data_IF_956904140778
#
_entry.id   IF_956904140778
#
_cell.length_a   1.000
_cell.length_b   1.000
_cell.length_c   1.000
_cell.angle_alpha   90.00
_cell.angle_beta   90.00
_cell.angle_gamma   90.00
#
_symmetry.space_group_name_H-M   'P 1'
#
loop_
_entity.id
_entity.type
_entity.pdbx_description
1 polymer ?
#
# COMPACT_ATOMS: atom_id res chain seq x y z
N UNK A 1 -7.83 3.14 4.52
CA UNK A 1 -8.72 4.28 5.31
C UNK A 1 -8.58 3.47 6.70
N UNK A 2 -8.13 2.56 7.68
CA UNK A 2 -8.13 2.21 8.82
C UNK A 2 -6.59 2.33 9.71
N UNK A 3 -5.46 2.39 8.00
CA UNK A 3 -4.52 2.50 8.90
C UNK A 3 -3.88 4.73 8.90
N UNK A 4 -5.09 5.35 7.94
CA UNK A 4 -4.87 6.27 8.07
C UNK A 4 -5.40 6.94 9.14
N UNK A 5 -6.46 5.79 10.39
CA UNK A 5 -7.29 6.65 11.09
C UNK A 5 -6.18 6.11 12.47
N UNK A 6 -5.66 5.21 12.69
CA UNK A 6 -5.23 4.45 13.77
C UNK A 6 -4.02 4.08 14.14
N UNK A 7 -3.23 4.43 12.95
CA UNK A 7 -1.11 4.60 12.59
C UNK A 7 -0.83 6.07 13.11
N UNK A 8 -0.45 6.38 13.94
CA UNK A 8 0.10 7.44 14.57
C UNK A 8 1.50 7.66 13.62
N UNK A 9 1.43 8.80 12.89
CA UNK A 9 2.62 9.34 11.97
C UNK A 9 3.28 10.60 12.55
N UNK A 10 4.49 10.21 12.28
CA UNK A 10 5.51 11.34 13.00
C UNK A 10 6.30 11.71 12.13
N UNK A 11 6.93 11.53 11.15
CA UNK A 11 7.57 11.56 10.28
C UNK A 11 6.67 12.66 9.61
N UNK A 12 7.02 13.72 8.83
CA UNK A 12 6.42 14.07 7.65
C UNK A 12 6.28 13.46 6.14
N UNK A 13 5.17 13.49 5.58
CA UNK A 13 5.66 12.72 4.36
C UNK A 13 5.93 11.33 4.18
N UNK A 14 5.63 11.15 6.04
CA UNK A 14 5.75 9.00 6.30
C UNK A 14 4.28 8.20 6.20
N UNK A 15 3.19 9.32 5.57
CA UNK A 15 1.94 8.30 4.73
C UNK A 15 1.46 8.67 3.61
N UNK A 16 1.35 7.76 2.89
CA UNK A 16 1.27 8.10 1.41
C UNK A 16 -0.04 7.61 1.40
N UNK A 17 -1.23 8.07 0.29
CA UNK A 17 -2.59 7.41 0.09
C UNK A 17 -2.96 8.45 -0.79
N UNK A 18 -4.26 7.42 -1.59
CA UNK A 18 -4.50 8.60 -2.17
C UNK A 18 -6.35 9.16 -1.74
N UNK A 19 -5.79 10.23 -0.72
CA UNK A 19 -6.42 10.65 -0.54
C UNK A 19 -7.74 11.63 -0.98
N UNK A 20 -7.34 11.87 -2.55
CA UNK A 20 -8.72 12.37 -3.31
C UNK A 20 -9.60 11.00 -3.89
N UNK A 21 -9.68 10.17 -4.66
CA UNK A 21 -10.41 9.15 -5.12
C UNK A 21 -10.66 7.96 -4.10
N UNK A 22 -9.41 7.80 -2.96
CA UNK A 22 -9.52 6.75 -2.60
C UNK A 22 -9.16 5.74 -3.65
N UNK A 23 -8.78 6.00 -4.29
CA UNK A 23 -8.53 4.73 -5.55
C UNK A 23 -7.75 3.13 -5.21
N UNK A 24 -8.76 2.33 -5.37
CA UNK A 24 -8.26 1.03 -5.16
C UNK A 24 -6.86 1.01 -6.16
N UNK A 25 -5.85 -0.50 -5.62
CA UNK A 25 -4.85 -0.71 -6.20
C UNK A 25 -3.94 0.26 -6.48
N UNK A 26 -3.61 1.46 -6.14
CA UNK A 26 -2.88 2.60 -5.85
C UNK A 26 -1.68 1.99 -4.87
N UNK A 27 -1.83 1.22 -3.75
CA UNK A 27 -0.72 1.04 -2.52
C UNK A 27 0.54 0.61 -3.13
N UNK A 28 0.54 -0.35 -4.22
CA UNK A 28 1.56 -1.18 -4.47
C UNK A 28 2.34 0.06 -5.30
N UNK A 29 2.09 0.26 -6.32
CA UNK A 29 2.83 1.31 -6.96
C UNK A 29 3.37 2.47 -6.55
N UNK A 30 2.50 2.81 -5.78
CA UNK A 30 3.22 4.16 -4.33
C UNK A 30 4.04 3.46 -3.36
N UNK A 31 4.03 2.16 -3.29
CA UNK A 31 5.15 1.38 -2.51
C UNK A 31 6.49 1.34 -3.15
N UNK A 32 6.39 1.14 -4.41
CA UNK A 32 7.52 0.62 -4.78
C UNK A 32 8.12 1.77 -5.06
N UNK A 33 7.52 3.14 -5.68
CA UNK A 33 7.94 4.46 -5.93
C UNK A 33 8.80 5.24 -4.42
N UNK A 34 8.19 4.71 -3.29
CA UNK A 34 8.26 5.03 -2.23
C UNK A 34 9.87 4.80 -1.68
N UNK A 35 9.65 3.07 -1.85
CA UNK A 35 10.93 2.56 -1.45
C UNK A 35 12.32 2.44 -2.74
N UNK A 36 11.77 3.02 -3.66
CA UNK A 36 13.20 3.27 -4.57
C UNK A 36 13.16 4.69 -4.17
N UNK A 37 12.75 5.60 -3.63
CA UNK A 37 13.09 6.67 -3.45
C UNK A 37 13.93 6.42 -1.70
N UNK A 38 13.75 6.07 -1.00
CA UNK A 38 14.27 5.85 0.29
C UNK A 38 15.50 4.88 0.00
N UNK A 39 15.81 4.06 -0.73
CA UNK A 39 16.78 3.07 -0.64
C UNK A 39 16.63 2.04 -0.32
N UNK A 40 17.71 1.48 0.15
CA UNK A 40 17.36 -0.01 1.61
C UNK A 40 17.56 0.30 2.91
N UNK A 41 18.16 1.90 3.37
CA UNK A 41 18.71 2.14 4.62
C UNK A 41 16.50 1.76 5.07
N UNK A 42 15.91 2.31 4.61
CA UNK A 42 14.20 2.75 5.22
C UNK A 42 13.40 1.70 4.59
N UNK A 43 12.18 0.88 5.52
CA UNK A 43 11.25 0.00 4.87
C UNK A 43 10.19 0.95 4.67
N UNK A 44 9.68 0.41 3.11
CA UNK A 44 8.07 0.94 2.96
C UNK A 44 7.83 -0.54 3.76
N UNK A 45 6.33 -0.16 4.05
CA UNK A 45 5.13 -0.86 4.70
C UNK A 45 3.82 -0.79 4.33
N UNK A 46 3.73 -1.44 3.44
CA UNK A 46 2.16 -1.06 2.22
C UNK A 46 1.14 -1.92 3.27
N UNK A 47 0.06 -0.98 3.74
CA UNK A 47 -1.16 -1.93 4.01
C UNK A 47 -2.40 -1.47 2.97
N UNK A 48 -2.86 -3.15 2.56
CA UNK A 48 -3.52 -3.13 1.45
C UNK A 48 -5.13 -3.85 2.13
N UNK A 49 -5.92 -3.89 1.35
CA UNK A 49 -7.14 -4.79 1.48
C UNK A 49 -7.37 -5.60 0.29
N UNK A 50 -7.45 -7.18 0.59
CA UNK A 50 -7.00 -8.52 -0.53
C UNK A 50 -7.57 -8.01 -1.80
N UNK A 51 -9.09 -7.34 -2.16
CA UNK A 51 -9.28 -6.85 -3.17
C UNK A 51 -8.59 -5.76 -3.78
N UNK A 52 -7.99 -4.75 -3.15
CA UNK A 52 -6.96 -3.49 -3.85
C UNK A 52 -6.03 -4.17 -4.11
N UNK A 53 -5.30 -5.25 -3.31
CA UNK A 53 -4.19 -5.94 -3.92
C UNK A 53 -3.50 -7.21 -5.15
N UNK A 54 -5.13 -7.55 -5.20
CA UNK A 54 -5.51 -7.85 -6.68
C UNK A 54 -5.27 -6.83 -8.02
N UNK A 55 -5.74 -5.94 -7.34
CA UNK A 55 -5.78 -4.73 -8.88
C UNK A 55 -4.68 -4.59 -9.24
N UNK A 56 -3.69 -5.11 -8.70
CA UNK A 56 -2.27 -4.44 -9.22
C UNK A 56 -0.95 -5.60 -8.56
N UNK A 57 -1.29 -6.83 -8.80
CA UNK A 57 -0.85 -8.06 -7.82
C UNK A 57 0.55 -7.95 -9.17
N UNK A 58 0.58 -7.79 -10.51
CA UNK A 58 1.62 -7.65 -11.09
C UNK A 58 2.53 -7.23 -10.67
N UNK A 59 2.21 -6.09 -10.15
CA UNK A 59 3.29 -4.97 -9.62
C UNK A 59 4.53 -5.52 -8.61
N UNK A 60 4.18 -6.83 -7.96
CA UNK A 60 5.12 -7.88 -7.39
C UNK A 60 5.97 -8.31 -8.52
N UNK A 61 5.74 -8.70 -9.15
CA UNK A 61 7.07 -8.79 -10.21
C UNK A 61 8.22 -7.81 -10.60
N UNK A 62 7.83 -6.73 -10.49
CA UNK A 62 8.43 -5.28 -10.23
C UNK A 62 9.38 -4.86 -9.11
N UNK A 63 8.84 -5.14 -7.99
CA UNK A 63 9.27 -5.38 -6.81
C UNK A 63 10.58 -5.98 -6.41
N UNK A 64 9.67 -7.50 -6.84
CA UNK A 64 10.96 -8.57 -6.39
C UNK A 64 12.29 -8.31 -7.71
N UNK A 65 12.16 -8.31 -9.36
CA UNK A 65 12.70 -7.63 -9.81
C UNK A 65 13.53 -6.80 -9.60
N UNK A 66 13.59 -5.69 -8.39
CA UNK A 66 14.33 -4.09 -8.51
C UNK A 66 15.05 -4.58 -6.73
N UNK A 67 14.69 -6.32 -6.24
CA UNK A 67 15.04 -6.73 -4.55
C UNK A 67 14.22 -5.16 -4.13
N UNK A 68 13.17 -4.88 -4.31
CA UNK A 68 12.69 -3.60 -3.12
C UNK A 68 11.87 -4.63 -1.45
N UNK A 69 12.69 -3.96 -0.49
CA UNK A 69 12.26 -4.38 0.86
C UNK A 69 11.14 -4.06 1.43
N UNK A 70 10.25 -4.07 0.06
CA UNK A 70 8.96 -3.66 0.66
C UNK A 70 7.96 -4.72 1.35
N UNK A 71 7.29 -3.94 2.59
CA UNK A 71 6.64 -5.52 3.55
C UNK A 71 5.35 -4.99 3.24
N UNK A 72 4.65 -6.01 3.03
CA UNK A 72 3.27 -5.82 2.45
C UNK A 72 2.39 -6.56 3.29
N UNK A 73 1.64 -5.63 4.23
CA UNK A 73 0.33 -6.39 4.96
C UNK A 73 -1.07 -6.37 4.34
N UNK A 74 -1.53 -7.63 4.58
CA UNK A 74 -2.70 -7.13 3.48
C UNK A 74 -3.77 -7.91 4.21
N UNK A 75 -5.24 -6.93 4.27
CA UNK A 75 -5.96 -7.17 5.13
C UNK A 75 -7.19 -7.95 4.53
N UNK A 76 -7.29 -9.24 5.10
CA UNK A 76 -7.68 -10.43 3.99
C UNK A 76 -9.24 -10.42 4.40
N UNK A 77 -10.29 -9.96 4.16
CA UNK A 77 -11.84 -10.15 4.56
C UNK A 77 -12.40 -11.23 3.92
N UNK A 78 -11.92 -10.70 2.57
CA UNK A 78 -12.66 -11.48 1.38
C UNK A 78 -13.81 -10.73 0.83
N UNK A 79 -13.95 -9.47 0.84
CA UNK A 79 -15.11 -8.04 0.52
C UNK A 79 -14.41 -7.20 0.22
N UNK A 80 -15.07 -6.73 -0.78
CA UNK A 80 -14.59 -5.08 -1.21
C UNK A 80 -15.79 -4.73 0.09
N UNK A 81 -15.26 -3.98 1.20
CA UNK A 81 -15.87 -3.39 2.45
C UNK A 81 -17.09 -2.38 2.46
N UNK A 82 -16.41 -1.16 1.44
CA UNK A 82 -16.94 0.03 1.26
C UNK A 82 -18.40 -0.64 0.15
N UNK A 83 -18.00 -1.29 -1.23
CA UNK A 83 -19.13 -1.78 -1.25
C UNK A 83 -20.29 -2.55 -0.81
N UNK A 84 -19.46 -3.47 0.14
CA UNK A 84 -20.75 -4.53 0.69
C UNK A 84 -20.85 -3.33 1.40
N UNK A 85 -21.16 -2.48 1.83
CA UNK A 85 -22.17 -1.54 2.77
C UNK A 85 -22.94 -0.92 1.90
N UNK A 86 -22.92 -0.72 0.60
CA UNK A 86 -24.10 -0.32 -0.09
C UNK A 86 -25.27 -1.42 -1.15
#
# INVERSE_FOLDING_TARGET
>A
MWAAQYIRHTKSRGFITSGGLGTMGFGYGAAIGAQMALGREQRVVMFTGDGSFHMNLNEACTAVSYELPIITVIFNNSVLGMVRQW
#
